data_IF_460828156651
#
_entry.id   IF_460828156651
#
_cell.length_a   1.000
_cell.length_b   1.000
_cell.length_c   1.000
_cell.angle_alpha   90.00
_cell.angle_beta   90.00
_cell.angle_gamma   90.00
#
_symmetry.space_group_name_H-M   'P 1'
#
loop_
_entity.id
_entity.type
_entity.pdbx_description
1 polymer ?
#
# COMPACT_ATOMS: atom_id res chain seq x y z
N UNK A 1 23.01 30.38 -31.43
CA UNK A 1 23.48 29.48 -31.43
C UNK A 1 24.60 29.12 -30.73
N UNK A 2 24.57 28.84 -29.28
CA UNK A 2 25.28 28.30 -28.12
C UNK A 2 25.37 27.41 -27.90
N UNK A 3 25.99 25.87 -28.05
CA UNK A 3 26.10 24.95 -27.62
C UNK A 3 26.76 25.41 -26.24
N UNK A 4 26.27 24.63 -24.95
CA UNK A 4 27.29 24.13 -24.11
C UNK A 4 27.74 23.32 -23.38
N UNK A 5 28.29 22.02 -23.63
CA UNK A 5 28.51 21.15 -22.94
C UNK A 5 29.32 21.20 -22.05
N UNK A 6 28.63 20.47 -20.93
CA UNK A 6 29.66 20.15 -19.60
C UNK A 6 29.46 19.20 -19.13
N UNK A 7 30.49 18.04 -18.91
CA UNK A 7 30.48 16.78 -18.64
C UNK A 7 30.11 16.96 -17.40
N UNK A 8 29.94 15.96 -16.96
CA UNK A 8 30.32 15.16 -15.53
C UNK A 8 31.32 15.48 -14.25
N UNK A 9 30.62 15.48 -12.90
CA UNK A 9 31.94 15.13 -11.88
C UNK A 9 30.49 14.37 -10.87
N UNK A 10 30.05 13.12 -10.90
CA UNK A 10 30.97 12.61 -9.49
C UNK A 10 31.01 12.08 -8.28
N UNK A 11 29.61 12.28 -7.52
CA UNK A 11 30.03 11.81 -5.88
C UNK A 11 29.10 10.34 -6.08
N UNK A 12 30.11 9.72 -5.30
CA UNK A 12 29.91 8.48 -4.73
C UNK A 12 29.31 8.45 -3.54
N UNK A 13 28.52 6.94 -3.25
CA UNK A 13 28.36 6.37 -1.78
C UNK A 13 26.65 7.19 -1.24
N UNK A 14 25.84 6.49 -1.08
CA UNK A 14 25.83 4.95 -0.71
C UNK A 14 24.41 4.25 -0.79
N UNK A 15 24.57 3.11 -1.53
CA UNK A 15 23.78 1.97 -1.87
C UNK A 15 23.92 1.05 -0.26
N UNK A 16 22.70 1.29 0.38
CA UNK A 16 22.76 0.22 1.25
C UNK A 16 21.70 -0.44 1.11
N UNK A 17 22.77 -1.74 0.71
CA UNK A 17 21.78 -3.17 0.49
C UNK A 17 21.70 -3.43 1.95
N UNK A 18 20.43 -3.42 1.70
CA UNK A 18 19.62 -4.64 2.78
C UNK A 18 19.80 -5.61 2.90
N UNK A 19 21.01 -6.13 3.33
CA UNK A 19 21.56 -7.94 3.65
C UNK A 19 19.92 -8.46 3.95
N UNK A 20 19.26 -9.49 3.59
CA UNK A 20 18.74 -10.55 4.21
C UNK A 20 18.78 -11.00 5.47
N UNK A 21 18.97 -10.38 6.91
CA UNK A 21 18.88 -10.96 7.59
C UNK A 21 18.93 -12.97 7.41
N UNK A 22 19.37 -13.71 7.47
CA UNK A 22 19.96 -15.33 7.68
C UNK A 22 19.66 -15.10 9.22
N UNK A 23 18.86 -15.72 9.44
CA UNK A 23 18.67 -16.68 10.98
C UNK A 23 19.34 -17.75 10.99
N UNK A 24 20.71 -17.65 11.44
CA UNK A 24 21.35 -18.93 11.83
C UNK A 24 20.87 -19.96 11.83
N UNK A 25 20.85 -21.21 11.15
CA UNK A 25 20.81 -22.51 10.81
C UNK A 25 21.77 -23.28 12.27
N UNK A 26 21.28 -23.27 13.61
CA UNK A 26 22.29 -24.14 14.56
C UNK A 26 21.49 -25.71 13.95
N UNK A 27 21.81 -26.71 13.22
CA UNK A 27 21.16 -27.86 12.68
C UNK A 27 22.04 -28.69 13.75
N UNK A 28 21.09 -29.19 15.30
CA UNK A 28 21.83 -30.69 15.48
C UNK A 28 21.42 -32.11 14.71
N UNK A 29 22.23 -32.64 14.37
CA UNK A 29 22.17 -33.95 13.49
C UNK A 29 21.92 -34.43 15.04
N UNK A 30 20.97 -35.57 14.42
CA UNK A 30 20.30 -36.34 15.68
C UNK A 30 19.29 -36.29 16.35
N UNK A 31 18.21 -36.82 16.28
CA UNK A 31 17.61 -37.75 16.66
C UNK A 31 16.27 -37.78 15.83
N UNK A 32 16.28 -39.64 15.92
CA UNK A 32 14.64 -40.33 15.40
C UNK A 32 13.73 -39.45 14.04
N UNK A 33 13.54 -40.74 13.44
CA UNK A 33 12.23 -40.77 11.84
C UNK A 33 11.70 -41.01 13.15
N UNK A 34 10.54 -40.32 14.01
CA UNK A 34 9.25 -40.82 14.32
C UNK A 34 8.50 -39.57 13.44
N UNK A 35 8.04 -40.54 12.55
CA UNK A 35 6.75 -40.54 11.33
C UNK A 35 5.74 -39.36 12.50
N UNK A 36 5.50 -38.05 12.03
CA UNK A 36 4.83 -37.53 12.39
C UNK A 36 3.45 -37.30 12.30
N UNK A 37 2.70 -37.63 12.64
CA UNK A 37 1.00 -37.94 12.20
C UNK A 37 0.51 -37.05 11.57
N UNK A 38 0.80 -37.45 10.34
CA UNK A 38 -0.23 -36.44 9.46
C UNK A 38 -1.65 -35.99 10.34
N UNK A 39 -1.33 -34.50 11.11
CA UNK A 39 -2.64 -34.05 12.21
C UNK A 39 -3.46 -33.97 10.84
N UNK A 40 -4.86 -34.53 11.47
CA UNK A 40 -5.55 -33.99 10.82
C UNK A 40 -6.33 -32.45 10.75
N UNK A 41 -6.34 -31.57 9.68
CA UNK A 41 -6.38 -30.61 9.61
C UNK A 41 -7.73 -29.81 10.96
N UNK A 42 -7.46 -29.49 11.92
CA UNK A 42 -8.21 -28.88 12.95
C UNK A 42 -9.60 -28.35 11.89
N UNK A 43 -11.10 -28.70 12.55
CA UNK A 43 -11.86 -28.55 12.19
C UNK A 43 -12.31 -26.96 12.37
N UNK A 44 -11.49 -26.29 13.39
CA UNK A 44 -10.88 -24.87 13.02
C UNK A 44 -10.36 -24.28 11.83
N UNK A 45 -9.58 -24.62 11.13
CA UNK A 45 -9.10 -24.26 10.35
C UNK A 45 -9.82 -24.56 8.67
N UNK A 46 -10.64 -25.62 9.38
CA UNK A 46 -11.54 -26.02 8.28
C UNK A 46 -12.89 -25.60 8.27
N UNK A 47 -13.26 -24.48 8.90
CA UNK A 47 -14.07 -23.30 8.61
C UNK A 47 -14.16 -22.44 7.91
N UNK A 48 -13.13 -22.15 7.09
CA UNK A 48 -12.54 -21.32 5.86
C UNK A 48 -12.20 -21.86 4.75
N UNK A 49 -12.54 -21.93 3.70
CA UNK A 49 -11.86 -22.59 2.44
C UNK A 49 -10.43 -22.18 2.18
N UNK A 50 -9.58 -22.56 1.61
CA UNK A 50 -8.02 -21.45 1.15
C UNK A 50 -8.42 -20.78 0.12
N UNK A 51 -9.52 -20.96 -0.73
CA UNK A 51 -9.77 -20.52 -1.70
C UNK A 51 -10.61 -19.37 -1.23
N UNK A 52 -11.29 -18.86 -0.22
CA UNK A 52 -11.80 -18.28 0.68
C UNK A 52 -11.11 -17.03 1.18
N UNK A 53 -10.40 -17.78 1.83
CA UNK A 53 -9.14 -16.90 2.35
C UNK A 53 -8.51 -15.78 1.51
N UNK A 54 -8.38 -16.26 0.12
CA UNK A 54 -7.39 -15.64 -0.75
C UNK A 54 -8.05 -14.92 -1.32
N UNK A 55 -9.78 -15.10 -2.00
CA UNK A 55 -10.56 -14.32 -2.06
C UNK A 55 -10.54 -12.66 -0.61
N UNK A 56 -10.94 -13.07 0.45
CA UNK A 56 -11.32 -12.04 1.14
C UNK A 56 -9.94 -11.43 1.35
N UNK A 57 -8.58 -11.89 0.91
CA UNK A 57 -7.28 -11.14 1.55
C UNK A 57 -7.37 -10.09 -0.29
N UNK A 58 -7.23 -10.92 -1.16
CA UNK A 58 -7.87 -9.67 -2.19
C UNK A 58 -8.83 -8.77 -2.11
N UNK A 59 -9.88 -8.80 -1.47
CA UNK A 59 -10.81 -7.48 -1.09
C UNK A 59 -10.22 -6.84 -0.33
N UNK A 60 -9.43 -7.22 0.83
CA UNK A 60 -8.76 -6.30 1.83
C UNK A 60 -7.93 -5.30 0.87
N UNK A 61 -7.31 -6.21 0.55
CA UNK A 61 -6.08 -5.54 -0.39
C UNK A 61 -6.68 -4.26 -1.43
N UNK A 62 -8.04 -4.82 -1.93
CA UNK A 62 -8.28 -3.39 -3.26
C UNK A 62 -9.29 -2.62 -2.47
N UNK A 63 -9.76 -2.85 -0.90
CA UNK A 63 -10.47 -1.69 -0.29
C UNK A 63 -9.37 -0.98 0.20
N UNK A 64 -8.29 -1.34 0.86
CA UNK A 64 -7.29 -0.64 1.25
C UNK A 64 -7.06 0.61 0.28
N UNK A 65 -6.45 -0.30 -0.38
CA UNK A 65 -5.44 0.63 -1.91
C UNK A 65 -6.51 1.68 -2.49
N UNK A 66 -8.07 1.42 -2.23
CA UNK A 66 -8.80 2.75 -3.06
C UNK A 66 -8.80 3.86 -2.29
N UNK A 67 -8.52 3.85 -1.09
CA UNK A 67 -8.08 5.00 -0.64
C UNK A 67 -6.62 5.53 -0.59
N UNK A 68 -5.84 4.71 -0.92
CA UNK A 68 -4.66 5.24 -1.31
C UNK A 68 -4.65 5.79 -2.96
N UNK A 69 -4.92 5.22 -3.75
CA UNK A 69 -4.95 5.69 -4.87
C UNK A 69 -5.94 7.40 -5.09
N UNK A 70 -7.00 7.61 -3.42
CA UNK A 70 -7.22 8.97 -3.61
C UNK A 70 -6.36 9.60 -2.86
N UNK A 71 -5.78 9.69 -2.28
CA UNK A 71 -4.62 10.50 -1.58
C UNK A 71 -3.98 10.31 -2.96
N UNK A 72 -3.05 9.45 -3.43
CA UNK A 72 -1.99 9.71 -4.45
C UNK A 72 -2.66 10.84 -6.05
N UNK A 73 -3.84 10.34 -6.37
CA UNK A 73 -4.39 10.99 -7.40
C UNK A 73 -4.74 12.50 -7.30
N UNK A 74 -5.27 12.73 -6.06
CA UNK A 74 -5.61 13.82 -5.14
C UNK A 74 -4.49 14.66 -4.99
N UNK A 75 -3.42 14.58 -4.47
CA UNK A 75 -1.98 15.27 -3.85
C UNK A 75 -1.41 15.31 -5.23
N UNK A 76 -1.56 14.50 -6.66
CA UNK A 76 -0.87 14.72 -7.64
C UNK A 76 -1.62 15.72 -7.99
N UNK A 77 -2.97 16.18 -8.51
CA UNK A 77 -3.77 16.64 -9.28
C UNK A 77 -3.30 18.03 -8.63
N UNK A 78 -3.60 18.34 -7.00
CA UNK A 78 -3.05 19.57 -6.47
C UNK A 78 -1.34 20.14 -6.35
N UNK A 79 -0.42 19.13 -6.85
CA UNK A 79 0.99 19.79 -6.90
C UNK A 79 1.23 20.11 -8.23
N UNK A 80 0.10 19.65 -8.91
CA UNK A 80 0.31 20.03 -10.59
C UNK A 80 -0.20 21.01 -10.85
N UNK A 81 -1.44 21.71 -9.87
CA UNK A 81 -2.40 23.01 -10.36
C UNK A 81 -0.97 23.95 -9.39
N UNK A 82 -0.29 23.67 -8.48
CA UNK A 82 0.52 24.56 -8.05
C UNK A 82 1.69 24.44 -9.14
N UNK A 83 2.39 23.76 -9.37
CA UNK A 83 3.46 23.87 -10.48
C UNK A 83 3.24 24.38 -11.58
N UNK A 84 1.86 24.50 -12.33
CA UNK A 84 1.48 25.47 -13.38
C UNK A 84 1.17 26.79 -12.95
N UNK A 85 0.68 26.94 -11.49
CA UNK A 85 0.84 28.59 -11.03
C UNK A 85 2.30 29.06 -10.76
N UNK A 86 3.27 28.33 -10.40
CA UNK A 86 4.43 28.56 -10.50
C UNK A 86 5.06 28.63 -11.98
N UNK A 87 4.99 28.21 -12.57
CA UNK A 87 5.42 28.07 -13.79
C UNK A 87 4.74 29.62 -14.77
N UNK A 88 3.64 30.18 -14.29
CA UNK A 88 2.93 30.90 -15.00
C UNK A 88 3.96 32.68 -14.16
N UNK A 89 3.91 32.30 -13.24
CA UNK A 89 4.69 33.29 -12.20
C UNK A 89 6.02 33.74 -12.36
N UNK A 90 6.76 32.36 -13.08
CA UNK A 90 7.98 32.39 -13.56
C UNK A 90 8.13 32.69 -15.05
N UNK A 91 7.27 32.85 -16.20
CA UNK A 91 6.88 33.06 -16.99
C UNK A 91 6.38 34.64 -17.60
N UNK A 92 5.86 35.07 -16.61
CA UNK A 92 5.19 36.25 -16.82
C UNK A 92 6.22 37.57 -17.02
N UNK A 93 5.72 38.41 -17.72
CA UNK A 93 6.09 39.65 -18.07
C UNK A 93 6.84 40.24 -16.63
N UNK A 94 8.16 41.09 -16.84
CA UNK A 94 8.63 42.09 -15.71
C UNK A 94 7.77 43.57 -15.89
N UNK A 95 6.94 43.71 -16.25
CA UNK A 95 5.64 44.44 -16.93
C UNK A 95 4.51 44.31 -16.16
N UNK A 96 4.34 43.54 -16.56
CA UNK A 96 3.01 42.41 -16.10
C UNK A 96 2.76 42.48 -15.09
N UNK A 97 4.14 41.99 -14.38
CA UNK A 97 3.87 41.84 -12.53
C UNK A 97 4.14 43.13 -11.96
N UNK A 98 4.68 43.60 -12.57
CA UNK A 98 4.75 45.15 -11.85
C UNK A 98 3.36 45.96 -11.75
N UNK A 99 2.66 45.79 -13.20
CA UNK A 99 1.16 46.30 -13.38
C UNK A 99 0.21 45.33 -12.39
N UNK A 100 0.53 44.15 -11.90
CA UNK A 100 -0.28 43.15 -11.45
C UNK A 100 -0.30 42.66 -10.30
N UNK A 101 1.13 43.37 -9.27
CA UNK A 101 1.80 42.71 -8.09
C UNK A 101 0.94 41.87 -7.52
N UNK A 102 -0.15 42.59 -6.81
CA UNK A 102 -0.76 41.17 -5.63
C UNK A 102 -1.73 40.11 -6.21
N UNK A 103 -1.70 39.71 -7.58
CA UNK A 103 -2.27 39.09 -8.32
C UNK A 103 -1.67 37.91 -8.15
N UNK A 104 0.15 38.32 -8.70
CA UNK A 104 1.00 37.38 -9.00
C UNK A 104 1.68 36.47 -7.28
N UNK A 105 1.94 37.58 -6.27
CA UNK A 105 1.79 37.35 -4.84
C UNK A 105 1.03 36.62 -4.58
N UNK A 106 -0.59 36.53 -4.63
CA UNK A 106 -1.25 35.61 -4.23
C UNK A 106 -1.34 34.29 -5.03
N UNK A 107 -1.00 34.80 -6.09
CA UNK A 107 -1.16 33.32 -7.14
C UNK A 107 0.42 32.36 -6.75
N UNK A 108 1.29 33.02 -6.05
CA UNK A 108 3.00 32.39 -5.99
C UNK A 108 2.53 31.69 -3.96
N UNK A 109 1.82 32.23 -3.47
CA UNK A 109 1.92 31.96 -1.96
C UNK A 109 0.59 30.58 -1.95
N UNK A 110 -0.36 30.65 -3.06
CA UNK A 110 -1.43 29.49 -3.55
C UNK A 110 -0.66 28.70 -3.84
N UNK A 111 0.23 28.21 -5.13
CA UNK A 111 0.77 27.40 -5.90
C UNK A 111 2.32 26.66 -4.35
N UNK A 112 2.33 28.02 -3.63
CA UNK A 112 3.10 26.87 -2.73
C UNK A 112 2.72 26.60 -1.29
N UNK A 113 1.36 26.33 -1.26
CA UNK A 113 0.56 26.04 -0.66
C UNK A 113 -0.29 24.52 -1.17
N UNK A 114 -0.18 25.04 -2.27
CA UNK A 114 -0.79 23.47 -3.22
C UNK A 114 0.57 22.73 -3.19
N UNK A 115 1.73 23.19 -3.87
CA UNK A 115 2.85 22.34 -3.92
C UNK A 115 3.12 21.31 -2.27
N UNK A 116 2.76 22.11 -1.02
CA UNK A 116 3.08 21.60 0.21
C UNK A 116 1.57 20.40 0.45
N UNK A 117 0.53 20.97 0.11
CA UNK A 117 -0.24 20.45 0.73
C UNK A 117 -0.48 18.90 -0.09
N UNK A 118 -0.16 19.15 -1.32
CA UNK A 118 0.11 18.01 -2.77
C UNK A 118 0.79 17.23 -1.96
N UNK A 119 2.02 17.72 -1.85
CA UNK A 119 3.25 17.01 -1.42
C UNK A 119 2.91 15.78 -0.14
N UNK A 120 2.52 16.36 0.53
CA UNK A 120 1.76 15.22 1.91
C UNK A 120 1.04 14.50 1.27
N UNK A 121 0.03 15.04 0.75
CA UNK A 121 -1.05 13.68 0.43
C UNK A 121 -0.47 12.47 -0.57
N UNK A 122 0.78 13.24 -1.41
CA UNK A 122 1.31 12.20 -1.93
C UNK A 122 2.39 11.70 -0.94
N UNK A 123 3.28 12.04 -0.68
CA UNK A 123 3.85 11.19 0.85
C UNK A 123 3.25 10.24 0.99
N UNK A 124 1.90 10.90 1.89
CA UNK A 124 1.45 9.92 2.87
C UNK A 124 0.92 8.60 1.75
N UNK A 125 0.06 8.76 0.83
CA UNK A 125 -0.49 8.02 -0.36
C UNK A 125 0.58 6.80 -0.59
N UNK A 126 2.07 7.24 -0.80
CA UNK A 126 3.24 6.36 -0.80
C UNK A 126 3.67 5.74 0.40
N UNK A 127 3.92 6.43 1.45
CA UNK A 127 3.90 5.43 2.63
C UNK A 127 2.53 4.04 2.79
N UNK A 128 1.13 4.56 1.93
CA UNK A 128 -0.19 3.60 2.35
C UNK A 128 0.63 2.58 1.29
N UNK A 129 1.09 2.99 0.11
CA UNK A 129 1.45 1.73 -0.99
C UNK A 129 2.50 1.06 -0.33
N UNK A 130 3.68 1.55 0.51
CA UNK A 130 4.35 -0.03 0.67
C UNK A 130 4.12 -0.81 1.50
N UNK A 131 2.58 -0.57 1.72
CA UNK A 131 2.00 -1.76 3.22
C UNK A 131 1.16 -2.35 2.62
N UNK A 132 0.54 -1.72 1.58
CA UNK A 132 -1.01 -2.16 0.85
C UNK A 132 -0.40 -1.97 -0.73
N UNK A 133 0.69 -2.38 -1.26
CA UNK A 133 0.95 -2.19 -2.71
C UNK A 133 0.41 -3.65 -3.49
N UNK A 134 0.64 -3.54 -5.00
CA UNK A 134 0.66 -4.98 -5.37
C UNK A 134 1.54 -6.10 -5.10
N UNK A 135 3.14 -5.64 -4.77
CA UNK A 135 3.81 -6.72 -4.26
C UNK A 135 3.82 -7.02 -2.79
N UNK A 136 3.44 -6.41 -2.37
CA UNK A 136 3.03 -6.81 -0.80
C UNK A 136 1.99 -7.98 -0.87
N UNK A 137 0.89 -7.61 -1.55
CA UNK A 137 -0.33 -9.00 -1.94
C UNK A 137 0.14 -9.81 -2.33
N UNK A 138 1.25 -9.95 -3.61
CA UNK A 138 1.83 -11.09 -4.28
C UNK A 138 2.62 -11.84 -3.22
N UNK A 139 3.61 -11.08 -2.27
CA UNK A 139 4.48 -11.61 -1.38
C UNK A 139 3.39 -12.60 -0.24
N UNK A 140 2.62 -12.24 0.30
CA UNK A 140 1.41 -12.51 1.23
C UNK A 140 1.09 -14.11 0.57
N UNK A 141 0.39 -13.43 -0.90
CA UNK A 141 -0.64 -15.05 -1.43
C UNK A 141 0.71 -16.11 -1.59
N UNK A 142 1.67 -15.94 -1.66
CA UNK A 142 2.62 -16.66 -2.47
C UNK A 142 2.95 -16.98 -1.00
N UNK A 143 3.34 -16.89 0.03
CA UNK A 143 3.94 -17.29 1.43
C UNK A 143 2.19 -18.04 1.90
N UNK A 144 1.32 -17.30 1.92
CA UNK A 144 -0.12 -18.79 2.25
C UNK A 144 -0.11 -19.57 1.65
N UNK A 145 0.20 -19.53 0.10
CA UNK A 145 0.02 -20.52 -0.47
C UNK A 145 1.24 -22.05 -0.52
N UNK A 146 2.27 -21.07 -0.26
CA UNK A 146 3.57 -21.95 0.31
C UNK A 146 2.91 -22.88 1.79
N UNK A 147 2.29 -22.19 2.68
CA UNK A 147 1.53 -22.82 3.66
C UNK A 147 1.94 -21.97 5.02
N UNK A 148 2.94 -21.08 4.73
CA UNK A 148 3.08 -20.13 5.95
C UNK A 148 1.61 -19.44 6.72
N UNK A 149 1.57 -19.35 7.93
CA UNK A 149 0.59 -18.92 8.35
C UNK A 149 0.30 -17.28 7.91
N UNK A 150 -0.74 -16.71 7.99
CA UNK A 150 -0.87 -15.32 7.15
C UNK A 150 -0.22 -14.58 8.62
N UNK A 151 0.40 -13.06 8.12
CA UNK A 151 0.54 -12.23 9.24
C UNK A 151 -0.57 -11.79 10.20
N UNK A 152 -0.26 -11.91 11.38
CA UNK A 152 -1.05 -11.45 12.71
C UNK A 152 -1.92 -10.03 12.18
N UNK A 153 -1.21 -9.20 11.79
CA UNK A 153 -2.17 -7.90 11.13
C UNK A 153 -3.20 -8.12 10.20
N UNK A 154 -2.67 -8.88 9.37
CA UNK A 154 -3.87 -9.14 8.41
C UNK A 154 -5.13 -9.83 8.92
N UNK A 155 -4.77 -10.88 10.24
CA UNK A 155 -5.74 -12.18 10.17
C UNK A 155 -6.35 -10.86 11.10
N UNK A 156 -6.41 -10.09 11.66
CA UNK A 156 -7.02 -8.78 12.44
C UNK A 156 -8.10 -8.25 12.01
N UNK A 157 -7.54 -8.19 10.64
CA UNK A 157 -8.11 -7.20 9.63
C UNK A 157 -9.38 -8.06 8.78
N UNK A 158 -9.27 -9.28 8.51
CA UNK A 158 -10.11 -10.47 7.80
C UNK A 158 -10.92 -10.59 8.61
N UNK A 159 -12.27 -9.55 8.31
CA UNK A 159 -13.60 -10.14 8.80
C UNK A 159 -14.31 -10.93 8.37
N UNK A 160 -15.16 -11.89 9.31
CA UNK A 160 -16.13 -13.20 8.70
C UNK A 160 -17.20 -12.42 7.78
N UNK A 161 -17.16 -11.27 7.59
CA UNK A 161 -17.96 -11.05 6.45
C UNK A 161 -17.59 -11.07 4.88
N UNK A 162 -16.22 -11.49 4.61
CA UNK A 162 -15.56 -11.48 3.45
C UNK A 162 -15.55 -13.14 3.56
N UNK A 163 -15.54 -14.10 3.59
CA UNK A 163 -15.62 -15.34 4.19
C UNK A 163 -16.99 -15.86 3.63
N UNK A 164 -17.15 -16.56 2.56
CA UNK A 164 -18.51 -17.17 1.79
C UNK A 164 -19.03 -17.63 2.65
N UNK A 165 -18.40 -18.66 3.74
CA UNK A 165 -18.93 -19.55 4.54
C UNK A 165 -19.22 -18.99 5.70
N UNK A 166 -20.01 -18.51 6.22
CA UNK A 166 -20.72 -18.25 7.52
C UNK A 166 -21.52 -19.83 7.23
N UNK A 167 -21.04 -20.66 8.62
CA UNK A 167 -21.67 -21.48 8.68
C UNK A 167 -23.48 -21.51 8.42
N UNK A 168 -24.02 -22.05 7.46
CA UNK A 168 -25.50 -21.92 7.48
C UNK A 168 -26.31 -22.13 8.98
N UNK A 169 -27.57 -21.16 8.92
CA UNK A 169 -27.32 -20.55 10.67
C UNK A 169 -27.45 -18.75 9.80
N UNK A 170 -27.67 -18.58 8.99
CA UNK A 170 -28.42 -17.09 8.34
C UNK A 170 -29.48 -16.80 9.70
N UNK A 171 -29.45 -15.89 10.15
CA UNK A 171 -30.43 -15.15 11.04
C UNK A 171 -31.80 -15.58 10.61
N UNK A 172 -32.20 -15.95 9.31
CA UNK A 172 -33.33 -16.26 8.53
C UNK A 172 -33.51 -17.46 9.39
N UNK A 173 -32.90 -17.91 8.84
CA UNK A 173 -32.63 -20.16 9.77
C UNK A 173 -32.66 -19.78 11.21
N UNK A 174 -32.15 -19.71 11.79
CA UNK A 174 -32.55 -19.00 13.05
C UNK A 174 -33.66 -18.78 13.54
N UNK A 175 -34.26 -17.59 12.87
CA UNK A 175 -35.54 -17.32 13.04
C UNK A 175 -36.58 -18.59 12.89
N UNK A 176 -36.22 -19.15 11.74
CA UNK A 176 -37.28 -20.25 11.21
C UNK A 176 -37.01 -21.53 12.31
N UNK A 177 -35.67 -21.71 13.16
CA UNK A 177 -35.97 -22.99 13.80
C UNK A 177 -36.60 -22.52 15.36
N UNK A 178 -36.77 -21.22 15.43
CA UNK A 178 -37.38 -20.77 16.98
C UNK A 178 -38.98 -20.99 16.98
N UNK A 179 -39.50 -20.59 15.67
CA UNK A 179 -40.93 -20.89 15.21
C UNK A 179 -41.64 -22.11 15.83
N UNK A 180 -41.03 -22.96 15.45
CA UNK A 180 -41.63 -24.47 16.02
C UNK A 180 -41.59 -25.27 17.21
#
# INVERSE_FOLDING_TARGET
MHKLTLLTAGLLLAAAAAAPQAWGQARPLGADMAAAPTALPSLSTLRYDRTDTLRALQHLFMQRSKAMRGWLEGGTAIMATGAVKKTMVATSSKKERRDNESYYESLDEDASRDLLIGGLMVGYGAYRYTRFGPRQYQRVVAAYQEGQPLPPYLNRKLKTKYFRLLPIGSRKERAAAVGQ
#
